data_IF_344508664836
#
_entry.id   IF_344508664836
#
_cell.length_a   1.000
_cell.length_b   1.000
_cell.length_c   1.000
_cell.angle_alpha   90.00
_cell.angle_beta   90.00
_cell.angle_gamma   90.00
#
_symmetry.space_group_name_H-M   'P 1'
#
loop_
_entity.id
_entity.type
_entity.pdbx_description
1 polymer ?
#
# COMPACT_ATOMS: atom_id res chain seq x y z
N UNK A 1 35.05 -22.61 -13.68
CA UNK A 1 34.56 -23.84 -12.55
C UNK A 1 35.18 -23.54 -10.77
N UNK A 2 36.22 -23.10 -10.42
CA UNK A 2 37.22 -23.42 -8.96
C UNK A 2 36.07 -21.88 -8.92
N UNK A 3 35.95 -21.21 -9.59
CA UNK A 3 35.05 -19.56 -9.09
C UNK A 3 33.44 -20.07 -8.28
N UNK A 4 32.75 -20.55 -9.36
CA UNK A 4 31.45 -21.05 -9.37
C UNK A 4 31.46 -22.32 -7.51
N UNK A 5 32.43 -22.84 -7.69
CA UNK A 5 32.92 -24.18 -6.42
C UNK A 5 33.27 -23.12 -5.37
N UNK A 6 33.49 -22.14 -5.32
CA UNK A 6 33.81 -21.61 -4.16
C UNK A 6 32.65 -20.92 -3.89
N UNK A 7 31.78 -20.13 -4.37
CA UNK A 7 30.39 -19.62 -4.31
C UNK A 7 29.20 -20.59 -3.74
N UNK A 8 29.71 -21.21 -4.58
CA UNK A 8 28.33 -22.96 -3.74
C UNK A 8 28.39 -23.19 -2.37
N UNK A 9 30.16 -23.28 -2.32
CA UNK A 9 30.66 -23.75 -0.68
C UNK A 9 30.02 -22.77 0.13
N UNK A 10 30.05 -21.18 -0.15
CA UNK A 10 29.74 -20.21 1.07
C UNK A 10 28.17 -20.17 1.20
N UNK A 11 27.46 -20.71 0.44
CA UNK A 11 26.04 -20.91 0.59
C UNK A 11 25.36 -22.10 1.09
N UNK A 12 26.42 -22.88 0.43
CA UNK A 12 26.08 -24.16 1.71
C UNK A 12 26.73 -23.83 3.16
N UNK A 13 27.81 -23.31 3.72
CA UNK A 13 27.92 -22.86 4.98
C UNK A 13 26.73 -21.93 5.37
N UNK A 14 26.60 -20.94 4.75
CA UNK A 14 24.93 -20.55 5.36
C UNK A 14 24.02 -21.09 6.14
N UNK A 15 23.40 -22.07 5.06
CA UNK A 15 22.20 -22.87 5.33
C UNK A 15 22.73 -24.02 6.20
N UNK A 16 23.76 -24.46 6.65
CA UNK A 16 24.23 -25.29 7.75
C UNK A 16 23.81 -24.43 9.09
N UNK A 17 24.59 -22.86 9.17
CA UNK A 17 25.01 -21.96 10.48
C UNK A 17 23.19 -21.99 10.33
N UNK A 18 22.35 -21.40 9.36
CA UNK A 18 20.80 -20.81 9.68
C UNK A 18 20.07 -21.85 10.39
N UNK A 19 20.53 -23.40 9.89
CA UNK A 19 20.02 -24.83 10.35
C UNK A 19 20.27 -24.43 12.00
N UNK A 20 21.24 -24.58 12.40
CA UNK A 20 21.55 -24.62 13.67
C UNK A 20 21.20 -23.18 14.32
N UNK A 21 21.14 -22.08 13.77
CA UNK A 21 20.59 -20.97 14.75
C UNK A 21 18.66 -21.63 15.06
N UNK A 22 18.02 -21.65 13.91
CA UNK A 22 16.90 -21.69 13.95
C UNK A 22 16.80 -23.15 15.09
N UNK A 23 17.46 -24.04 15.25
CA UNK A 23 17.30 -25.34 15.99
C UNK A 23 17.59 -24.91 17.71
N UNK A 24 18.56 -23.72 17.51
CA UNK A 24 18.75 -23.25 19.18
C UNK A 24 17.58 -22.12 19.74
N UNK A 25 16.93 -21.30 18.45
CA UNK A 25 15.67 -20.20 18.70
C UNK A 25 14.54 -20.92 19.19
N UNK A 26 14.53 -22.02 18.33
CA UNK A 26 13.30 -23.08 18.94
C UNK A 26 12.86 -23.42 20.22
N UNK A 27 14.28 -24.09 21.13
CA UNK A 27 14.00 -24.17 22.03
C UNK A 27 14.01 -23.52 23.35
N UNK A 28 14.10 -22.13 23.14
CA UNK A 28 13.85 -21.07 23.97
C UNK A 28 12.57 -20.70 23.68
N UNK A 29 11.53 -20.77 23.00
CA UNK A 29 10.19 -20.22 23.04
C UNK A 29 10.08 -19.01 22.04
N UNK A 30 10.98 -18.30 21.32
CA UNK A 30 11.14 -17.40 20.75
C UNK A 30 10.68 -17.77 19.22
N UNK A 31 9.60 -18.51 19.21
CA UNK A 31 8.99 -18.58 17.07
C UNK A 31 9.00 -17.70 16.47
N UNK A 32 8.46 -16.35 17.40
CA UNK A 32 7.92 -15.51 16.44
C UNK A 32 9.37 -14.62 15.87
N UNK A 33 10.70 -14.55 16.08
CA UNK A 33 11.93 -13.93 15.98
C UNK A 33 11.97 -14.86 14.23
N UNK A 34 12.01 -16.27 14.65
CA UNK A 34 12.13 -17.28 13.25
C UNK A 34 11.35 -17.01 12.34
N UNK A 35 9.79 -16.75 12.21
CA UNK A 35 8.86 -16.72 11.59
C UNK A 35 9.47 -15.40 10.18
N UNK A 36 9.30 -14.42 11.52
CA UNK A 36 10.04 -12.81 10.13
C UNK A 36 11.37 -13.09 9.44
N UNK A 37 12.06 -13.59 10.45
CA UNK A 37 13.36 -13.63 9.52
C UNK A 37 13.87 -15.05 8.18
N UNK A 38 12.79 -15.70 8.46
CA UNK A 38 12.74 -16.95 7.86
C UNK A 38 12.77 -16.83 6.43
N UNK A 39 11.31 -16.39 6.24
CA UNK A 39 10.62 -15.77 5.05
C UNK A 39 11.46 -14.58 3.61
N UNK A 40 12.34 -13.63 4.89
CA UNK A 40 13.01 -12.59 4.17
C UNK A 40 14.50 -13.08 3.66
N UNK A 41 14.73 -14.42 4.29
CA UNK A 41 15.97 -15.05 3.78
C UNK A 41 16.07 -15.89 2.78
N UNK A 42 14.92 -16.14 2.84
CA UNK A 42 14.80 -18.03 2.24
C UNK A 42 14.14 -17.00 0.62
N UNK A 43 13.28 -15.58 0.53
CA UNK A 43 13.19 -15.18 -1.19
C UNK A 43 14.31 -14.44 -1.65
N UNK A 44 15.17 -13.82 -0.59
CA UNK A 44 16.24 -13.13 -1.02
C UNK A 44 17.62 -14.18 -1.52
N UNK A 45 17.91 -15.20 -1.04
CA UNK A 45 18.59 -16.02 -1.90
C UNK A 45 17.84 -17.04 -3.07
N UNK A 46 16.94 -16.97 -3.34
CA UNK A 46 16.03 -18.04 -4.35
C UNK A 46 15.73 -16.83 -5.41
N UNK A 47 15.83 -15.54 -5.00
CA UNK A 47 15.27 -14.53 -5.92
C UNK A 47 16.51 -13.76 -6.96
N UNK A 48 18.27 -14.19 -5.93
CA UNK A 48 19.22 -13.81 -6.35
C UNK A 48 20.19 -14.73 -7.67
N UNK A 49 19.52 -16.11 -7.47
CA UNK A 49 20.34 -16.77 -8.65
C UNK A 49 19.05 -17.17 -9.61
N UNK A 50 17.69 -17.09 -9.57
CA UNK A 50 17.61 -16.76 -10.81
C UNK A 50 17.76 -15.04 -11.76
N UNK A 51 17.86 -14.02 -11.49
CA UNK A 51 18.38 -13.05 -11.82
C UNK A 51 19.76 -13.14 -12.58
N UNK A 52 20.84 -13.79 -11.91
CA UNK A 52 21.90 -14.41 -12.46
C UNK A 52 22.08 -14.44 -13.52
N UNK A 53 21.27 -15.95 -13.55
CA UNK A 53 20.82 -16.62 -14.88
C UNK A 53 20.54 -16.02 -16.03
N UNK A 54 19.14 -15.09 -15.58
CA UNK A 54 18.76 -14.69 -16.61
C UNK A 54 19.80 -13.38 -17.28
N UNK A 55 20.18 -13.03 -16.47
CA UNK A 55 21.40 -11.67 -17.27
C UNK A 55 22.30 -12.67 -17.88
N UNK A 56 23.04 -13.88 -17.81
CA UNK A 56 23.69 -14.16 -18.28
C UNK A 56 23.64 -15.10 -20.14
N UNK A 57 21.90 -15.17 -19.98
CA UNK A 57 21.11 -15.83 -21.26
C UNK A 57 21.26 -14.81 -21.93
N UNK A 58 20.16 -14.01 -21.32
CA UNK A 58 19.09 -12.54 -21.99
C UNK A 58 19.93 -10.91 -22.10
N UNK A 59 21.12 -11.08 -21.20
CA UNK A 59 22.03 -9.64 -21.06
C UNK A 59 22.13 -9.04 -22.73
N UNK A 60 21.91 -7.44 -22.83
CA UNK A 60 21.43 -6.97 -23.94
C UNK A 60 23.13 -6.77 -24.48
N UNK A 61 23.88 -7.15 -26.22
CA UNK A 61 24.78 -7.21 -26.10
C UNK A 61 25.02 -5.43 -26.70
N UNK A 62 25.88 -4.25 -26.23
CA UNK A 62 26.55 -3.04 -26.38
C UNK A 62 26.66 -3.11 -27.92
N UNK A 63 25.71 -1.98 -28.92
CA UNK A 63 26.18 -1.61 -30.35
C UNK A 63 25.40 -1.03 -30.65
N UNK A 64 26.13 0.37 -31.70
CA UNK A 64 26.58 1.86 -31.15
C UNK A 64 25.56 2.40 -32.23
N UNK A 65 25.60 4.12 -31.86
CA UNK A 65 25.59 5.23 -33.11
C UNK A 65 24.72 4.69 -33.95
N UNK A 66 24.03 5.71 -34.53
CA UNK A 66 24.22 7.13 -35.21
C UNK A 66 23.18 8.11 -35.57
N UNK A 67 23.29 9.36 -35.10
CA UNK A 67 22.39 10.48 -35.05
C UNK A 67 22.59 11.00 -36.33
N UNK A 68 21.44 11.46 -36.65
CA UNK A 68 20.96 12.01 -37.62
C UNK A 68 19.57 12.74 -37.44
N UNK A 69 20.39 13.99 -37.39
CA UNK A 69 19.79 15.41 -37.58
C UNK A 69 18.45 15.75 -38.41
N UNK A 70 17.64 15.95 -38.34
CA UNK A 70 16.66 16.70 -39.30
C UNK A 70 15.92 18.13 -38.52
N UNK A 71 15.85 18.94 -39.16
CA UNK A 71 15.25 19.88 -38.94
C UNK A 71 14.09 20.37 -37.89
N UNK A 72 13.65 21.26 -37.23
CA UNK A 72 12.87 22.04 -37.19
C UNK A 72 11.70 22.04 -38.11
N UNK A 73 10.35 21.87 -37.83
CA UNK A 73 8.43 22.42 -37.44
C UNK A 73 8.21 22.81 -36.64
N UNK A 74 7.72 24.02 -36.39
CA UNK A 74 7.28 25.27 -35.26
C UNK A 74 6.09 24.06 -35.91
N UNK A 75 5.54 23.24 -34.87
CA UNK A 75 4.14 23.08 -34.17
C UNK A 75 3.31 23.50 -33.02
N UNK A 76 3.02 24.79 -33.52
CA UNK A 76 1.72 25.93 -32.89
C UNK A 76 1.03 24.03 -32.19
N UNK A 77 1.49 24.49 -30.92
CA UNK A 77 0.68 23.71 -30.31
C UNK A 77 -0.22 24.01 -29.49
N UNK A 78 -1.61 24.36 -30.19
CA UNK A 78 -2.94 24.49 -29.29
C UNK A 78 -2.72 23.72 -28.22
N UNK A 79 -3.05 24.77 -27.12
CA UNK A 79 -3.09 24.14 -25.76
C UNK A 79 -4.65 23.72 -25.53
N UNK A 80 -4.18 22.37 -25.73
CA UNK A 80 -5.08 21.73 -25.41
C UNK A 80 -5.47 22.08 -23.68
N UNK A 81 -6.74 21.94 -22.95
CA UNK A 81 -7.68 21.58 -22.15
C UNK A 81 -6.45 21.49 -21.01
N UNK A 82 -5.43 22.19 -20.46
CA UNK A 82 -4.76 21.82 -19.42
C UNK A 82 -5.87 21.39 -17.78
N UNK A 83 -6.31 20.77 -17.07
CA UNK A 83 -6.84 20.49 -16.26
C UNK A 83 -6.16 21.20 -14.89
N UNK A 84 -6.87 22.43 -14.45
CA UNK A 84 -7.07 22.71 -13.80
C UNK A 84 -6.57 22.11 -12.42
N UNK A 85 -5.22 22.05 -12.19
CA UNK A 85 -4.72 20.65 -11.23
C UNK A 85 -4.62 21.93 -9.83
N UNK A 86 -4.40 23.29 -9.83
CA UNK A 86 -4.51 23.63 -8.69
C UNK A 86 -5.85 23.68 -7.73
N UNK A 87 -6.81 23.76 -8.23
CA UNK A 87 -7.93 23.06 -7.69
C UNK A 87 -8.31 21.70 -6.96
N UNK A 88 -6.86 21.13 -7.27
CA UNK A 88 -6.71 19.40 -7.09
C UNK A 88 -6.46 19.60 -5.20
N UNK A 89 -5.55 20.38 -5.37
CA UNK A 89 -4.85 20.37 -4.30
C UNK A 89 -4.56 21.77 -3.01
N UNK A 90 -4.22 21.85 -1.87
CA UNK A 90 -3.82 22.71 -0.77
C UNK A 90 -2.77 22.54 -0.28
N UNK A 91 -1.23 23.17 -0.15
CA UNK A 91 -0.19 23.24 0.40
C UNK A 91 -0.50 23.49 2.05
N UNK A 92 -0.61 22.04 2.69
CA UNK A 92 -0.74 22.23 4.37
C UNK A 92 0.72 22.74 5.05
N UNK A 93 2.06 22.80 4.95
CA UNK A 93 3.20 23.07 5.29
C UNK A 93 4.24 22.92 4.32
N UNK A 94 5.51 23.79 4.11
CA UNK A 94 6.36 24.11 3.25
C UNK A 94 7.51 24.57 4.26
N UNK A 95 8.48 23.16 4.10
CA UNK A 95 9.80 23.72 5.23
C UNK A 95 11.24 23.38 4.44
N UNK A 96 12.05 24.19 4.59
CA UNK A 96 12.89 24.56 3.31
C UNK A 96 14.48 24.01 4.47
N UNK A 97 15.27 23.54 4.40
CA UNK A 97 16.31 23.28 4.90
C UNK A 97 17.57 23.58 4.03
N UNK A 98 18.07 24.54 3.43
CA UNK A 98 19.03 24.83 3.02
C UNK A 98 20.65 24.46 2.91
N UNK A 99 21.31 23.56 2.33
CA UNK A 99 21.02 23.13 0.89
C UNK A 99 20.69 21.67 0.89
N UNK A 100 19.77 21.13 1.88
CA UNK A 100 19.66 19.56 1.44
C UNK A 100 18.62 19.12 1.07
N UNK A 101 17.47 20.13 1.80
CA UNK A 101 16.16 19.38 2.34
C UNK A 101 14.57 20.73 1.60
N UNK A 102 13.90 19.94 1.28
CA UNK A 102 12.81 20.25 1.11
C UNK A 102 11.58 19.80 1.32
N UNK A 103 10.86 20.40 2.19
CA UNK A 103 9.51 19.50 2.89
C UNK A 103 8.19 19.69 2.73
N UNK A 104 7.34 19.16 1.50
CA UNK A 104 6.09 19.57 1.37
C UNK A 104 5.36 18.85 1.76
N UNK A 105 3.71 19.51 2.68
CA UNK A 105 3.03 18.43 2.96
C UNK A 105 1.87 19.18 2.10
N UNK A 106 0.71 17.96 1.19
CA UNK A 106 -0.58 18.73 0.54
C UNK A 106 -1.62 17.79 0.88
N UNK A 107 -2.43 18.32 1.05
CA UNK A 107 -4.07 18.38 0.87
C UNK A 107 -4.70 17.67 -0.56
N UNK A 108 -4.72 16.99 -0.71
CA UNK A 108 -5.77 16.24 -1.85
C UNK A 108 -7.17 16.82 -1.40
N UNK A 109 -7.70 17.02 -2.21
CA UNK A 109 -9.91 17.29 -2.82
C UNK A 109 -9.79 15.94 -3.31
N UNK A 110 -9.02 15.08 -3.88
CA UNK A 110 -9.35 13.99 -4.56
C UNK A 110 -8.32 13.01 -4.42
N UNK A 111 -8.83 11.54 -4.79
CA UNK A 111 -7.90 11.03 -5.36
C UNK A 111 -7.37 10.76 -6.55
N UNK A 112 -6.09 10.92 -6.97
CA UNK A 112 -5.98 11.46 -8.23
C UNK A 112 -4.93 9.70 -9.06
N UNK A 113 -4.99 10.31 -10.66
CA UNK A 113 -3.87 8.96 -10.66
C UNK A 113 -2.45 9.29 -11.04
N UNK A 114 -1.52 8.45 -11.43
CA UNK A 114 -0.27 8.56 -11.07
C UNK A 114 0.56 9.83 -11.74
N UNK A 115 0.11 9.99 -13.51
CA UNK A 115 0.32 11.11 -14.14
C UNK A 115 -0.29 12.43 -13.46
N UNK A 116 -1.25 12.22 -12.69
CA UNK A 116 -1.55 13.92 -12.41
C UNK A 116 -0.77 13.89 -11.12
N UNK A 117 -0.66 13.46 -9.96
CA UNK A 117 0.14 13.18 -8.90
C UNK A 117 1.48 14.15 -9.45
N UNK A 118 2.08 13.38 -10.44
CA UNK A 118 3.46 13.82 -11.00
C UNK A 118 3.16 15.11 -11.66
N UNK A 119 2.35 15.39 -12.20
CA UNK A 119 2.23 17.21 -12.57
C UNK A 119 2.09 17.62 -11.71
N UNK A 120 1.50 17.55 -10.14
CA UNK A 120 1.02 18.20 -9.34
C UNK A 120 2.63 18.14 -8.95
N UNK A 121 3.29 17.27 -8.15
CA UNK A 121 4.86 17.32 -8.17
C UNK A 121 5.80 18.07 -8.71
N UNK A 122 5.50 18.31 -10.09
CA UNK A 122 6.37 19.10 -10.66
C UNK A 122 5.88 20.60 -10.83
N UNK A 123 4.94 21.00 -10.83
CA UNK A 123 4.31 22.03 -10.25
C UNK A 123 4.82 22.86 -9.01
N UNK A 124 4.81 21.83 -7.80
CA UNK A 124 4.84 22.34 -6.75
C UNK A 124 6.63 22.70 -6.56
N UNK A 125 7.36 21.54 -7.16
CA UNK A 125 8.81 21.63 -7.48
C UNK A 125 9.16 23.32 -8.10
N UNK A 126 8.61 23.22 -9.30
CA UNK A 126 8.79 24.82 -10.08
C UNK A 126 8.32 25.68 -9.81
N UNK A 127 7.90 25.64 -8.90
CA UNK A 127 7.24 27.24 -7.76
C UNK A 127 7.50 27.17 -6.69
N UNK A 128 8.84 26.52 -6.01
CA UNK A 128 9.29 26.47 -5.07
C UNK A 128 10.77 27.10 -4.97
N UNK A 129 11.21 26.73 -4.08
CA UNK A 129 12.70 26.98 -3.60
C UNK A 129 13.78 25.99 -4.37
N UNK A 130 14.85 26.81 -5.05
CA UNK A 130 15.27 25.71 -6.25
C UNK A 130 16.47 25.15 -5.57
N UNK A 131 16.90 26.04 -4.37
CA UNK A 131 18.63 26.73 -3.90
C UNK A 131 18.78 25.01 -3.20
N UNK A 132 17.71 23.96 -3.23
CA UNK A 132 18.12 22.44 -2.33
C UNK A 132 18.31 21.30 -3.43
N UNK A 133 19.10 20.25 -2.99
CA UNK A 133 19.40 19.39 -3.78
C UNK A 133 18.27 18.70 -3.92
N UNK A 134 17.39 17.92 -3.20
CA UNK A 134 16.15 17.53 -2.48
C UNK A 134 14.53 18.10 -2.55
N UNK A 135 13.60 17.31 -2.76
CA UNK A 135 12.37 17.72 -2.58
C UNK A 135 11.38 16.49 -2.21
N UNK A 136 11.11 16.59 -1.06
CA UNK A 136 10.03 15.61 -0.78
C UNK A 136 8.71 16.34 -0.56
N UNK A 137 7.85 15.16 -1.29
CA UNK A 137 6.36 16.19 -0.93
C UNK A 137 5.36 14.55 -1.03
N UNK A 138 4.97 14.87 0.42
CA UNK A 138 3.51 13.85 0.65
C UNK A 138 2.57 14.32 0.47
N UNK A 139 1.55 13.93 0.17
CA UNK A 139 0.06 13.87 0.00
C UNK A 139 -0.63 13.31 0.56
N UNK A 140 -1.67 13.82 1.12
CA UNK A 140 -3.02 13.78 1.98
C UNK A 140 -4.44 13.32 1.55
N UNK A 141 -5.32 12.58 1.07
CA UNK A 141 -6.18 12.93 1.20
C UNK A 141 -7.49 13.45 2.06
N UNK A 142 -8.58 14.77 1.94
CA UNK A 142 -8.92 15.01 2.32
C UNK A 142 -9.91 13.70 3.80
N UNK A 143 -9.88 14.41 5.04
CA UNK A 143 -10.54 13.51 5.87
C UNK A 143 -9.41 12.66 6.31
N UNK A 144 -7.70 12.97 5.77
CA UNK A 144 -7.57 11.28 6.24
C UNK A 144 -6.73 11.83 7.49
N UNK A 145 -6.50 11.14 8.42
CA UNK A 145 -5.87 11.31 9.37
C UNK A 145 -4.33 11.89 9.65
N UNK A 146 -3.88 13.21 10.20
CA UNK A 146 -2.74 13.91 9.86
C UNK A 146 -1.77 12.82 10.26
N UNK A 147 -1.23 12.12 11.29
CA UNK A 147 -1.01 10.52 11.97
C UNK A 147 -0.69 9.72 11.22
N UNK A 148 -1.59 9.53 9.91
CA UNK A 148 -0.72 8.19 9.37
C UNK A 148 0.21 8.50 8.31
N UNK A 149 0.24 7.48 7.90
CA UNK A 149 1.35 7.69 6.59
C UNK A 149 0.36 8.53 4.97
N UNK A 150 1.52 8.58 4.13
CA UNK A 150 0.72 9.86 3.31
C UNK A 150 0.36 8.49 2.29
N UNK A 151 -0.91 9.23 1.50
CA UNK A 151 -1.62 8.68 0.91
C UNK A 151 -0.66 8.26 -0.59
N UNK A 152 -0.12 9.26 -1.42
CA UNK A 152 1.19 9.19 -2.40
C UNK A 152 2.42 9.97 -1.66
N UNK A 153 3.26 10.12 -2.74
CA UNK A 153 4.54 10.44 -2.47
C UNK A 153 5.20 10.78 -3.71
N UNK A 154 5.75 12.33 -3.90
CA UNK A 154 6.89 12.60 -5.05
C UNK A 154 7.83 12.74 -4.15
N UNK A 155 9.02 12.36 -4.87
CA UNK A 155 10.65 12.42 -4.30
C UNK A 155 11.07 12.97 -5.31
N UNK A 156 12.32 13.79 -5.14
CA UNK A 156 13.28 14.51 -6.44
C UNK A 156 14.50 14.48 -5.72
N UNK A 157 15.18 13.12 -5.97
CA UNK A 157 16.63 12.52 -5.58
C UNK A 157 17.41 12.09 -6.50
N UNK A 158 18.17 12.62 -7.42
CA UNK A 158 17.74 13.74 -8.18
C UNK A 158 16.65 14.26 -8.93
N UNK A 159 16.41 12.30 -9.31
CA UNK A 159 15.33 12.05 -11.10
C UNK A 159 13.77 12.00 -9.56
N UNK A 160 12.36 12.43 -10.76
CA UNK A 160 11.53 12.33 -10.26
C UNK A 160 11.39 10.89 -9.98
N UNK A 161 10.79 10.78 -8.77
CA UNK A 161 9.99 9.52 -8.65
C UNK A 161 8.63 9.68 -7.64
N UNK A 162 7.48 8.80 -8.07
CA UNK A 162 6.02 8.87 -8.11
C UNK A 162 5.50 7.60 -7.23
N UNK A 163 5.25 7.76 -6.10
CA UNK A 163 4.14 6.41 -5.63
C UNK A 163 2.91 6.47 -5.09
N UNK A 164 2.00 6.08 -5.39
CA UNK A 164 0.80 5.52 -4.59
C UNK A 164 1.06 4.64 -3.97
N UNK A 165 0.78 4.71 -2.23
CA UNK A 165 0.60 3.68 -1.29
C UNK A 165 -0.82 3.63 -1.20
N UNK A 166 -1.99 4.26 -1.19
CA UNK A 166 -3.21 3.96 -0.83
C UNK A 166 -4.14 3.11 -2.13
N UNK A 167 -5.49 3.15 -1.92
CA UNK A 167 -6.09 2.98 -3.60
C UNK A 167 -5.91 4.15 -4.50
N UNK A 168 -5.83 3.68 -5.92
CA UNK A 168 -5.84 4.30 -6.63
C UNK A 168 -7.44 4.48 -7.09
N UNK A 169 -7.46 5.93 -8.41
CA UNK A 169 -9.27 6.05 -8.26
C UNK A 169 -9.77 4.78 -8.74
N UNK A 170 -9.36 4.16 -9.45
CA UNK A 170 -10.37 2.79 -10.42
C UNK A 170 -9.89 1.79 -8.88
N UNK A 171 -9.29 1.60 -8.55
CA UNK A 171 -9.63 0.72 -7.69
C UNK A 171 -10.63 1.00 -6.36
N UNK A 172 -10.65 2.33 -6.07
CA UNK A 172 -11.29 2.66 -4.83
C UNK A 172 -12.61 2.74 -5.54
N UNK A 173 -12.82 3.09 -6.63
CA UNK A 173 -14.15 3.30 -7.39
C UNK A 173 -14.62 1.59 -7.59
N UNK A 174 -13.87 0.58 -7.67
CA UNK A 174 -13.89 -1.02 -8.14
C UNK A 174 -14.94 -1.20 -6.30
N UNK A 175 -13.78 -1.16 -5.65
CA UNK A 175 -14.31 -1.28 -3.99
C UNK A 175 -15.79 -0.59 -4.04
N UNK A 176 -16.08 0.79 -4.27
CA UNK A 176 -17.09 1.02 -3.27
C UNK A 176 -18.75 1.02 -4.62
N UNK A 177 -18.01 0.70 -5.70
CA UNK A 177 -19.23 -0.20 -6.20
C UNK A 177 -19.22 -1.46 -6.40
N UNK A 178 -18.31 -2.34 -6.01
CA UNK A 178 -18.39 -4.21 -5.54
C UNK A 178 -20.08 -4.35 -5.29
N UNK A 179 -20.64 -5.21 -5.96
CA UNK A 179 -21.91 -5.58 -5.58
C UNK A 179 -21.82 -6.99 -4.91
N UNK A 180 -22.54 -6.48 -3.92
CA UNK A 180 -22.92 -7.46 -2.67
C UNK A 180 -23.82 -8.22 -2.46
N UNK A 181 -24.87 -7.65 -2.94
CA UNK A 181 -26.68 -8.40 -2.81
C UNK A 181 -26.55 -9.97 -4.00
N UNK A 182 -25.80 -9.83 -4.66
CA UNK A 182 -25.65 -11.46 -4.84
C UNK A 182 -24.67 -12.65 -4.52
N UNK A 183 -23.88 -12.06 -4.09
CA UNK A 183 -22.79 -12.83 -3.62
C UNK A 183 -22.79 -13.28 -2.08
N UNK A 184 -23.78 -12.46 -1.09
CA UNK A 184 -23.82 -12.92 0.58
C UNK A 184 -25.09 -12.68 0.63
N UNK A 185 -25.14 -13.80 1.69
CA UNK A 185 -26.84 -13.75 2.63
C UNK A 185 -26.38 -13.32 3.66
N UNK A 186 -27.53 -12.24 4.07
CA UNK A 186 -27.57 -11.57 5.67
C UNK A 186 -26.62 -10.89 5.93
N UNK A 187 -26.46 -9.84 4.81
CA UNK A 187 -25.32 -8.61 4.82
C UNK A 187 -25.69 -7.87 6.30
N UNK A 188 -24.63 -8.06 7.15
CA UNK A 188 -24.18 -7.14 8.32
C UNK A 188 -23.84 -5.86 8.07
N UNK A 189 -22.89 -5.62 7.43
CA UNK A 189 -22.22 -4.40 6.48
C UNK A 189 -21.09 -4.78 5.35
N UNK A 190 -20.45 -3.26 5.34
CA UNK A 190 -19.29 -3.03 4.53
C UNK A 190 -18.79 -2.23 4.39
N UNK A 191 -17.36 -2.30 4.20
CA UNK A 191 -16.40 -1.23 4.84
C UNK A 191 -14.90 -1.09 4.30
N UNK A 192 -14.60 -0.37 3.37
CA UNK A 192 -13.04 -0.04 2.78
C UNK A 192 -12.59 0.34 3.82
N UNK A 193 -11.36 -0.39 3.86
CA UNK A 193 -10.40 -0.66 5.24
C UNK A 193 -8.77 -0.06 4.21
N UNK A 194 -8.36 1.21 4.33
CA UNK A 194 -7.18 1.52 4.02
C UNK A 194 -6.09 1.78 4.77
N UNK A 195 -6.26 0.97 6.15
CA UNK A 195 -5.19 0.87 7.37
C UNK A 195 -4.25 -0.66 7.31
N UNK A 196 -3.47 -0.19 6.13
CA UNK A 196 -2.15 -1.79 5.83
C UNK A 196 -2.48 -2.23 4.65
N UNK A 197 -3.41 -2.93 4.57
CA UNK A 197 -3.80 -3.19 3.49
C UNK A 197 -4.74 -2.94 2.52
N UNK A 198 -5.37 -2.53 1.45
CA UNK A 198 -6.50 -1.84 0.98
C UNK A 198 -7.69 -2.78 0.37
N UNK A 199 -8.66 -2.54 0.94
CA UNK A 199 -9.89 -4.20 0.57
C UNK A 199 -11.12 -3.51 1.39
N UNK A 200 -12.22 -4.17 0.65
CA UNK A 200 -13.18 -4.45 0.98
C UNK A 200 -13.62 -5.61 2.26
N UNK A 201 -13.90 -5.00 2.98
CA UNK A 201 -14.27 -6.08 4.47
C UNK A 201 -15.93 -6.22 4.39
N UNK A 202 -16.31 -7.30 4.70
CA UNK A 202 -17.63 -7.25 3.97
C UNK A 202 -18.28 -8.45 4.82
N UNK A 203 -19.36 -7.98 5.71
CA UNK A 203 -19.84 -8.73 7.46
C UNK A 203 -21.19 -9.50 6.52
N UNK A 204 -20.76 -10.72 7.01
CA UNK A 204 -22.34 -11.49 6.90
C UNK A 204 -22.41 -12.72 7.88
N UNK A 205 -24.21 -13.27 7.46
CA UNK A 205 -24.04 -14.36 7.82
C UNK A 205 -25.25 -15.44 7.06
N UNK A 206 -24.15 -16.64 6.95
CA UNK A 206 -24.71 -17.97 6.62
C UNK A 206 -24.55 -18.87 7.39
N UNK A 207 -25.45 -19.89 6.69
CA UNK A 207 -25.66 -20.93 7.73
C UNK A 207 -25.39 -21.04 9.12
N UNK A 208 -26.29 -19.89 10.00
CA UNK A 208 -25.90 -19.48 11.68
C UNK A 208 -24.53 -18.96 11.48
N UNK A 209 -23.41 -19.32 11.12
CA UNK A 209 -22.48 -18.44 11.09
C UNK A 209 -21.76 -17.28 10.92
N UNK A 210 -20.79 -16.75 10.91
CA UNK A 210 -20.29 -15.38 11.25
C UNK A 210 -19.24 -15.39 10.21
N UNK A 211 -19.25 -14.84 9.19
CA UNK A 211 -17.79 -14.59 8.18
C UNK A 211 -17.90 -12.60 8.12
N UNK A 212 -16.21 -12.75 7.70
CA UNK A 212 -16.16 -11.33 7.06
C UNK A 212 -14.65 -11.91 5.71
N UNK A 213 -15.19 -11.20 4.62
CA UNK A 213 -15.02 -11.27 3.53
C UNK A 213 -13.64 -10.29 3.41
N UNK A 214 -12.58 -10.47 3.13
CA UNK A 214 -11.69 -9.17 2.93
C UNK A 214 -11.63 -9.29 1.36
N UNK A 215 -11.70 -8.25 0.45
CA UNK A 215 -12.41 -8.29 -0.93
C UNK A 215 -11.07 -7.51 -1.58
N UNK A 216 -10.37 -7.50 -1.99
CA UNK A 216 -9.28 -6.94 -2.86
C UNK A 216 -9.32 -6.29 -4.07
N UNK A 217 -8.80 -5.02 -4.75
CA UNK A 217 -8.48 -4.73 -5.79
C UNK A 217 -8.61 -5.73 -7.15
N UNK A 218 -9.56 -6.37 -8.07
CA UNK A 218 -8.89 -7.63 -8.89
C UNK A 218 -9.50 -9.18 -8.22
N UNK A 219 -10.49 -9.29 -7.56
CA UNK A 219 -11.36 -10.29 -7.47
C UNK A 219 -10.75 -11.21 -6.64
N UNK A 220 -9.66 -10.55 -5.87
CA UNK A 220 -9.03 -11.99 -4.76
C UNK A 220 -10.09 -11.29 -3.66
N UNK A 221 -10.12 -12.76 -2.80
CA UNK A 221 -11.35 -12.78 -1.47
C UNK A 221 -10.74 -13.63 -0.57
N UNK A 222 -10.33 -13.29 1.02
CA UNK A 222 -10.27 -13.86 1.81
C UNK A 222 -11.28 -13.98 2.80
N UNK A 223 -11.54 -15.11 3.05
CA UNK A 223 -12.63 -15.34 4.20
C UNK A 223 -12.31 -16.06 5.49
N UNK A 224 -12.79 -15.00 6.49
CA UNK A 224 -12.67 -15.49 7.83
C UNK A 224 -13.85 -16.18 8.75
N UNK A 225 -13.89 -16.76 9.38
CA UNK A 225 -15.08 -17.07 10.16
C UNK A 225 -14.78 -16.29 11.60
N UNK A 226 -16.08 -15.82 12.39
CA UNK A 226 -15.82 -15.57 13.22
C UNK A 226 -17.31 -16.37 14.77
N UNK A 227 -16.74 -16.39 15.74
CA UNK A 227 -17.74 -16.66 16.86
C UNK A 227 -18.54 -15.11 16.95
N UNK A 228 -19.38 -14.97 17.34
CA UNK A 228 -20.29 -13.95 17.20
C UNK A 228 -20.89 -13.72 18.44
N UNK A 229 -20.69 -12.50 19.34
CA UNK A 229 -21.64 -12.30 20.67
C UNK A 229 -22.33 -11.07 20.64
N UNK A 230 -23.96 -10.93 20.94
CA UNK A 230 -24.33 -9.46 21.26
C UNK A 230 -23.69 -8.78 22.35
N UNK A 231 -23.83 -7.65 22.49
CA UNK A 231 -23.12 -7.22 23.58
C UNK A 231 -24.66 -6.35 24.34
N UNK A 232 -24.55 -6.20 25.43
CA UNK A 232 -26.05 -5.11 26.52
C UNK A 232 -26.36 -3.87 25.60
N UNK A 233 -25.42 -3.72 25.28
CA UNK A 233 -26.12 -2.46 24.05
C UNK A 233 -26.55 -2.51 22.73
N UNK A 234 -26.71 -3.83 22.70
CA UNK A 234 -26.97 -3.93 20.69
C UNK A 234 -25.86 -4.07 19.93
N UNK A 235 -24.60 -3.84 20.54
CA UNK A 235 -23.55 -4.14 19.08
C UNK A 235 -23.09 -5.74 18.89
N UNK A 236 -22.87 -5.60 17.87
CA UNK A 236 -22.57 -7.12 17.40
C UNK A 236 -20.70 -7.28 17.50
N UNK A 237 -20.57 -8.14 18.66
CA UNK A 237 -18.77 -8.43 18.88
C UNK A 237 -18.69 -9.85 17.77
N UNK A 238 -17.42 -9.59 16.29
CA UNK A 238 -17.10 -10.81 16.16
C UNK A 238 -15.14 -10.81 16.44
N UNK A 239 -15.34 -12.35 17.05
CA UNK A 239 -13.63 -12.78 17.30
C UNK A 239 -13.71 -13.91 16.43
N UNK A 240 -12.33 -14.32 16.30
CA UNK A 240 -11.83 -15.44 15.67
C UNK A 240 -11.96 -16.40 16.80
N UNK A 241 -11.98 -17.77 16.75
CA UNK A 241 -12.18 -18.88 17.54
C UNK A 241 -10.12 -19.10 18.58
N UNK A 242 -9.40 -18.89 17.70
CA UNK A 242 -7.66 -18.88 17.80
C UNK A 242 -7.25 -17.73 17.79
N UNK A 243 -7.86 -16.65 18.43
CA UNK A 243 -7.51 -15.51 18.63
C UNK A 243 -5.84 -15.43 19.58
N UNK A 244 -5.24 -15.68 19.04
CA UNK A 244 -4.22 -15.40 20.40
C UNK A 244 -3.60 -14.03 20.53
N UNK A 245 -4.17 -12.53 19.88
CA UNK A 245 -3.18 -11.61 19.87
C UNK A 245 -4.81 -10.36 20.81
N UNK A 246 -5.78 -11.47 20.68
CA UNK A 246 -6.90 -10.50 21.71
C UNK A 246 -8.09 -9.66 20.54
N UNK A 247 -7.31 -9.79 19.60
CA UNK A 247 -8.15 -8.98 18.65
C UNK A 247 -9.47 -9.59 18.20
N UNK A 248 -10.69 -8.06 18.28
CA UNK A 248 -12.02 -8.55 17.55
C UNK A 248 -12.66 -7.24 16.95
N UNK A 249 -13.59 -7.25 16.22
CA UNK A 249 -14.26 -6.57 15.54
C UNK A 249 -15.80 -6.34 16.21
N UNK A 250 -15.92 -4.31 16.48
CA UNK A 250 -17.55 -4.54 16.85
C UNK A 250 -18.10 -3.85 15.40
N UNK A 251 -19.43 -4.39 15.52
CA UNK A 251 -20.08 -3.66 14.55
C UNK A 251 -21.17 -2.64 15.44
N UNK A 252 -21.16 -1.34 15.65
CA UNK A 252 -21.82 -0.18 16.38
C UNK A 252 -23.04 -0.17 15.69
N UNK A 253 -24.23 0.64 16.72
CA UNK A 253 -25.41 1.19 16.15
C UNK A 253 -25.66 1.73 14.86
N UNK A 254 -24.39 2.29 14.64
CA UNK A 254 -24.07 3.08 13.57
C UNK A 254 -24.24 2.24 11.78
N UNK A 255 -23.68 1.09 12.47
CA UNK A 255 -23.34 0.36 11.46
C UNK A 255 -21.49 0.33 10.92
N UNK A 256 -21.00 1.12 11.69
CA UNK A 256 -19.17 1.29 11.65
C UNK A 256 -18.27 0.11 12.21
N UNK A 257 -17.40 -0.45 11.56
CA UNK A 257 -16.82 -1.47 11.89
C UNK A 257 -15.39 -0.49 12.60
N UNK A 258 -15.40 -1.07 14.05
CA UNK A 258 -14.70 -1.09 15.01
C UNK A 258 -13.32 -2.22 15.25
N UNK A 259 -11.93 -1.62 15.45
CA UNK A 259 -11.29 -2.16 15.77
C UNK A 259 -10.45 -2.31 16.85
N UNK A 260 -10.64 -3.53 17.37
CA UNK A 260 -10.38 -3.34 18.86
C UNK A 260 -9.24 -4.27 19.57
N UNK A 261 -8.52 -4.15 20.30
CA UNK A 261 -7.23 -4.77 21.35
C UNK A 261 -7.59 -4.49 22.22
N UNK A 262 -6.51 -5.30 23.24
CA UNK A 262 -6.36 -5.09 24.64
C UNK A 262 -5.99 -3.52 25.19
N UNK A 263 -5.62 -2.80 24.21
CA UNK A 263 -5.30 -1.70 24.30
C UNK A 263 -6.92 -0.76 23.91
N UNK A 264 -7.59 -1.11 23.71
CA UNK A 264 -8.92 -0.69 23.13
C UNK A 264 -8.88 -0.46 21.70
N UNK A 265 -10.06 0.43 21.66
CA UNK A 265 -10.48 0.85 19.40
C UNK A 265 -9.06 1.42 19.31
N UNK A 266 -8.75 1.12 18.21
CA UNK A 266 -7.74 1.24 17.52
C UNK A 266 -8.47 1.93 16.04
N UNK A 267 -9.11 1.89 15.27
CA UNK A 267 -9.47 2.03 14.21
C UNK A 267 -11.02 1.89 14.06
N UNK A 268 -11.94 2.54 13.78
CA UNK A 268 -13.34 2.55 13.06
C UNK A 268 -13.27 3.34 11.76
N UNK A 269 -14.02 1.91 11.06
CA UNK A 269 -14.22 2.42 9.62
C UNK A 269 -15.95 2.29 9.01
N UNK A 270 -16.25 3.75 8.52
CA UNK A 270 -17.39 4.02 8.55
C UNK A 270 -18.67 2.88 7.27
N UNK A 271 -19.48 2.97 7.69
CA UNK A 271 -20.30 1.93 6.44
C UNK A 271 -20.08 2.39 5.59
N UNK A 272 -19.55 1.51 4.44
CA UNK A 272 -19.46 2.18 3.00
C UNK A 272 -20.90 2.75 2.26
N UNK A 273 -20.71 3.69 1.65
CA UNK A 273 -21.42 4.45 0.73
C UNK A 273 -21.13 4.44 -0.78
N UNK A 274 -21.73 3.27 -1.12
CA UNK A 274 -21.56 3.28 -3.00
C UNK A 274 -21.81 4.35 -3.95
N UNK A 275 -22.16 6.11 -3.36
CA UNK A 275 -21.99 6.99 -3.94
C UNK A 275 -21.38 7.73 -3.59
N UNK A 276 -20.40 7.58 -2.48
CA UNK A 276 -19.16 8.39 -2.12
C UNK A 276 -18.30 8.28 -3.19
N UNK A 277 -17.77 9.58 -3.97
CA UNK A 277 -17.19 9.93 -4.81
C UNK A 277 -15.82 9.95 -4.91
N UNK A 278 -14.64 9.96 -5.66
CA UNK A 278 -13.47 10.29 -5.49
C UNK A 278 -12.64 11.45 -4.49
N UNK A 279 -13.74 12.24 -3.84
CA UNK A 279 -13.54 12.90 -3.02
C UNK A 279 -12.02 13.02 -2.21
#
# INVERSE_FOLDING_TARGET
>A
MKELMLVSLFFVGLVIAWRFVNNKLKHKGRGFLVRHFSGSIAGTIFGFFIFIIAFAIFGPEPDSSEVKTASTNDVEVQEADQPNIASLYTILSDKVQRPYKRTVEVKLHQRVDEPTLELIGKTIKSNGDQGVDRTFIGYRLDGQNPGSSYWGTTHYNPDLNVSISGLNPDEFDALQRYDTSDKYENILGSWVIERGFNYLAVAYKKDGNYYIDDVFPGEGVNTTSYGASELDDGTLRLQKHDDEFGEYFVIDKTGSLQFWSENGNYFTAKPRNPNESKS
#
